data_IF_014668693870
#
_entry.id   IF_014668693870
#
_cell.length_a   1.000
_cell.length_b   1.000
_cell.length_c   1.000
_cell.angle_alpha   90.00
_cell.angle_beta   90.00
_cell.angle_gamma   90.00
#
_symmetry.space_group_name_H-M   'P 1'
#
loop_
_entity.id
_entity.type
_entity.pdbx_description
1 polymer ?
#
# COMPACT_ATOMS: atom_id res chain seq x y z
N UNK A 1 3.55 -20.03 1.90
CA UNK A 1 4.28 -18.42 1.82
C UNK A 1 2.77 -17.92 2.71
N UNK A 2 3.89 -17.72 4.02
CA UNK A 2 3.45 -16.70 4.64
C UNK A 2 3.42 -15.42 4.32
N UNK A 3 2.15 -15.17 4.41
CA UNK A 3 1.71 -14.11 3.39
C UNK A 3 2.01 -12.82 4.86
N UNK A 4 2.45 -11.96 4.01
CA UNK A 4 2.96 -10.58 4.48
C UNK A 4 1.90 -9.81 5.04
N UNK A 5 1.88 -9.65 6.46
CA UNK A 5 0.98 -9.34 7.46
C UNK A 5 1.32 -7.83 7.53
N UNK A 6 0.97 -6.57 6.76
CA UNK A 6 1.28 -5.30 6.90
C UNK A 6 0.91 -4.81 8.35
N UNK A 7 0.05 -5.68 9.23
CA UNK A 7 -0.19 -5.09 10.73
C UNK A 7 1.21 -5.18 11.64
N UNK A 8 1.73 -5.89 11.20
CA UNK A 8 2.94 -6.51 11.92
C UNK A 8 4.06 -5.11 12.20
N UNK A 9 3.95 -4.49 11.16
CA UNK A 9 4.74 -3.12 10.99
C UNK A 9 4.21 -1.83 11.22
N UNK A 10 4.01 -1.47 12.17
CA UNK A 10 3.16 -0.14 12.51
C UNK A 10 4.15 1.25 12.08
N UNK A 11 5.44 1.27 12.07
CA UNK A 11 6.44 1.99 11.62
C UNK A 11 5.91 2.10 10.17
N UNK A 12 5.80 1.18 8.98
CA UNK A 12 5.53 1.38 8.29
C UNK A 12 4.16 2.07 7.26
N UNK A 13 3.47 2.10 8.21
CA UNK A 13 2.17 2.96 8.53
C UNK A 13 2.14 4.46 8.61
N UNK A 14 3.43 4.67 9.21
CA UNK A 14 3.76 6.17 9.35
C UNK A 14 4.67 6.75 8.66
N UNK A 15 4.89 6.02 7.21
CA UNK A 15 5.20 6.40 6.26
C UNK A 15 4.00 6.83 5.19
N UNK A 16 2.73 6.49 5.20
CA UNK A 16 1.52 7.22 4.50
C UNK A 16 0.83 7.47 5.50
N UNK A 17 0.79 9.00 6.31
CA UNK A 17 -0.38 9.58 6.81
C UNK A 17 -1.10 9.74 6.08
N UNK A 18 -1.08 10.05 5.32
CA UNK A 18 -2.69 10.77 4.36
C UNK A 18 -3.54 9.37 3.98
N UNK A 19 -2.90 8.19 3.96
CA UNK A 19 -4.24 6.80 4.09
C UNK A 19 -4.72 6.67 5.26
N UNK A 20 -5.83 5.63 4.98
CA UNK A 20 -6.48 5.04 6.11
C UNK A 20 -5.59 3.51 6.27
N UNK A 21 -6.22 3.17 7.54
CA UNK A 21 -5.30 1.67 7.77
C UNK A 21 -5.65 0.50 6.14
N UNK A 22 -7.14 1.11 6.11
CA UNK A 22 -7.28 0.34 4.81
C UNK A 22 -7.24 0.17 3.42
N UNK A 23 -6.79 2.06 3.69
CA UNK A 23 -6.38 1.78 1.65
C UNK A 23 -4.77 2.13 1.81
N UNK A 24 -3.88 2.16 3.15
CA UNK A 24 -2.40 1.62 3.27
C UNK A 24 -2.49 0.09 3.15
N UNK A 25 -2.97 -0.81 3.59
CA UNK A 25 -2.81 -1.64 3.45
C UNK A 25 -3.05 -2.52 2.40
N UNK A 26 -4.32 -1.75 1.69
CA UNK A 26 -4.74 -2.27 0.32
C UNK A 26 -3.32 -2.22 -0.83
N UNK A 27 -3.64 -0.71 -0.60
CA UNK A 27 -2.05 -0.32 -1.43
C UNK A 27 -0.85 -0.48 -1.49
N UNK A 28 -0.02 -0.59 -0.73
CA UNK A 28 1.13 -1.78 -0.40
C UNK A 28 0.95 -3.27 -0.91
N UNK A 29 -0.09 -3.89 -0.57
CA UNK A 29 -0.24 -5.59 -0.95
C UNK A 29 -0.31 -4.72 -2.85
N UNK A 30 -0.27 -3.92 -3.46
CA UNK A 30 -0.66 -3.37 -4.81
C UNK A 30 0.85 -3.54 -4.71
N UNK A 31 1.39 -2.34 -4.28
CA UNK A 31 2.85 -2.53 -4.38
C UNK A 31 4.05 -3.89 -4.05
N UNK A 32 3.51 -4.20 -3.71
CA UNK A 32 4.30 -5.54 -3.36
C UNK A 32 3.97 -6.89 -4.67
N UNK A 33 2.92 -6.29 -6.03
CA UNK A 33 2.99 -6.44 -6.80
C UNK A 33 1.56 -7.52 -6.95
N UNK A 34 0.76 -7.92 -6.13
CA UNK A 34 -0.39 -8.76 -5.83
C UNK A 34 -1.42 -8.21 -6.50
N UNK A 35 -1.72 -9.05 -7.50
CA UNK A 35 -3.27 -8.13 -8.12
C UNK A 35 -4.31 -8.56 -7.47
N UNK A 36 -5.04 -6.71 -7.77
CA UNK A 36 -6.57 -6.27 -7.16
C UNK A 36 -7.27 -7.61 -7.32
N UNK A 37 -7.81 -8.25 -7.91
CA UNK A 37 -8.62 -9.17 -7.37
C UNK A 37 -7.87 -10.55 -6.57
N UNK A 38 -6.79 -10.71 -6.50
CA UNK A 38 -5.66 -11.33 -5.73
C UNK A 38 -6.30 -10.74 -3.66
N UNK A 39 -5.98 -10.04 -4.20
CA UNK A 39 -6.26 -8.48 -2.78
C UNK A 39 -7.32 -8.56 -2.54
N UNK A 40 -8.35 -8.36 -2.87
CA UNK A 40 -10.31 -8.77 -2.82
C UNK A 40 -10.35 -10.17 -1.82
N UNK A 41 -9.37 -11.25 -2.22
CA UNK A 41 -9.73 -12.06 -1.48
C UNK A 41 -8.50 -12.34 -0.34
N UNK A 42 -7.85 -11.59 -0.44
CA UNK A 42 -6.65 -11.65 1.10
C UNK A 42 -7.22 -10.85 2.05
N UNK A 43 -7.86 -10.11 1.53
CA UNK A 43 -8.74 -9.06 2.73
C UNK A 43 -10.02 -9.39 3.17
N UNK A 44 -10.83 -10.31 2.41
CA UNK A 44 -12.56 -10.74 2.32
C UNK A 44 -12.98 -9.74 2.12
N UNK A 45 -12.87 -8.97 1.12
CA UNK A 45 -13.67 -7.35 0.46
C UNK A 45 -13.81 -7.80 -0.84
N UNK A 46 -15.24 -6.72 -1.16
CA UNK A 46 -15.28 -7.31 -2.37
C UNK A 46 -13.69 -6.67 -3.23
N UNK A 47 -13.87 -6.82 -4.68
CA UNK A 47 -13.53 -6.65 -5.50
C UNK A 47 -13.89 -4.92 -5.48
N UNK A 48 -14.69 -4.62 -6.02
CA UNK A 48 -15.10 -3.03 -6.25
C UNK A 48 -14.64 -1.99 -4.91
N UNK A 49 -14.52 -2.58 -3.76
CA UNK A 49 -14.07 -1.53 -2.86
C UNK A 49 -12.41 -1.80 -2.76
N UNK A 50 -11.76 -2.67 -3.42
CA UNK A 50 -10.06 -2.72 -3.52
C UNK A 50 -10.14 -1.82 -4.83
N UNK A 51 -10.70 -1.71 -5.59
CA UNK A 51 -10.64 -0.56 -7.04
C UNK A 51 -10.48 0.45 -6.45
N UNK A 52 -11.77 0.83 -5.88
CA UNK A 52 -12.46 2.30 -4.71
C UNK A 52 -10.96 2.78 -4.35
N UNK A 53 -10.44 2.01 -2.98
CA UNK A 53 -9.48 1.97 -2.44
C UNK A 53 -8.30 2.68 -2.96
N UNK A 54 -7.84 1.62 -3.73
CA UNK A 54 -6.74 2.08 -4.55
C UNK A 54 -7.16 3.64 -5.14
N UNK A 55 -8.11 3.44 -5.90
CA UNK A 55 -8.19 4.79 -6.76
C UNK A 55 -7.90 6.21 -5.66
N UNK A 56 -8.75 6.26 -4.70
CA UNK A 56 -8.86 7.13 -3.91
C UNK A 56 -7.24 7.33 -2.79
N UNK A 57 -6.62 5.93 -3.22
CA UNK A 57 -4.84 6.17 -2.46
C UNK A 57 -4.38 7.13 -3.37
N UNK A 58 -4.84 6.66 -4.56
CA UNK A 58 -4.04 7.71 -5.47
C UNK A 58 -4.37 9.19 -5.81
N UNK A 59 -5.38 9.41 -5.84
CA UNK A 59 -6.18 10.87 -5.73
C UNK A 59 -5.50 11.40 -4.24
N UNK A 60 -5.58 11.18 -3.49
CA UNK A 60 -4.11 11.13 -1.98
C UNK A 60 -3.04 12.01 -1.96
N UNK A 61 -2.31 11.42 -3.39
CA UNK A 61 -1.06 11.21 -3.87
C UNK A 61 -0.75 12.46 -5.02
N UNK A 62 -1.91 12.56 -5.40
CA UNK A 62 -1.79 13.74 -7.08
C UNK A 62 -1.39 12.68 -7.72
N UNK A 63 -1.75 10.83 -8.08
CA UNK A 63 -1.12 10.33 -9.03
C UNK A 63 -2.12 10.26 -10.10
N UNK A 64 -2.01 10.36 -11.75
CA UNK A 64 -2.67 10.26 -12.46
C UNK A 64 -2.91 8.56 -12.67
N UNK A 65 -1.51 7.72 -12.63
CA UNK A 65 -1.16 6.50 -12.79
C UNK A 65 -1.62 5.45 -11.77
N UNK A 66 -1.56 4.09 -11.82
CA UNK A 66 -0.88 3.45 -10.89
C UNK A 66 0.53 3.11 -10.98
N UNK A 67 1.13 3.27 -11.26
CA UNK A 67 2.48 3.24 -11.71
C UNK A 67 2.84 4.30 -10.41
N UNK A 68 2.93 5.39 -10.77
CA UNK A 68 2.82 6.66 -9.96
C UNK A 68 2.67 6.44 -8.82
N UNK A 69 1.44 6.00 -8.09
CA UNK A 69 1.10 4.85 -6.58
C UNK A 69 2.44 3.84 -6.30
N UNK A 70 2.48 3.16 -7.28
CA UNK A 70 3.56 2.16 -6.75
C UNK A 70 4.80 2.74 -6.71
N UNK A 71 5.29 3.85 -7.55
CA UNK A 71 6.66 4.67 -7.81
C UNK A 71 6.78 5.13 -5.79
N UNK A 72 5.53 5.99 -5.61
CA UNK A 72 5.80 6.25 -4.57
C UNK A 72 5.25 5.75 -2.87
N UNK A 73 4.87 4.45 -3.32
CA UNK A 73 5.29 3.51 -2.37
C UNK A 73 6.84 2.91 -2.32
N UNK A 74 7.28 2.43 -3.31
CA UNK A 74 8.93 1.82 -3.32
C UNK A 74 10.01 3.09 -3.00
N UNK A 75 9.24 4.34 -3.44
CA UNK A 75 10.50 5.16 -2.76
C UNK A 75 10.49 5.25 -1.26
N UNK A 76 9.10 5.61 -0.73
CA UNK A 76 8.94 5.68 0.27
C UNK A 76 9.73 4.60 1.37
N UNK A 77 9.06 3.40 0.94
CA UNK A 77 9.53 1.74 1.61
C UNK A 77 11.38 2.27 1.21
N UNK A 78 12.03 2.49 0.47
CA UNK A 78 13.23 2.20 -0.13
C UNK A 78 14.17 3.00 0.71
N UNK A 79 13.63 4.56 0.89
CA UNK A 79 14.46 5.53 1.70
C UNK A 79 14.00 5.03 3.32
N UNK A 80 13.27 4.50 3.70
CA UNK A 80 12.83 4.37 5.11
C UNK A 80 13.87 3.15 4.86
N UNK A 81 14.50 1.84 4.41
CA UNK A 81 14.72 0.63 4.62
C UNK A 81 16.46 1.00 4.65
N UNK A 82 16.59 2.06 3.66
CA UNK A 82 18.56 2.36 3.59
C UNK A 82 18.62 3.55 4.68
N UNK A 83 17.52 4.45 5.66
CA UNK A 83 17.67 5.34 6.26
C UNK A 83 17.32 5.85 7.91
N UNK A 84 15.86 4.70 7.55
CA UNK A 84 15.14 4.39 8.77
C UNK A 84 15.53 3.01 9.64
N UNK A 85 16.47 2.48 9.25
CA UNK A 85 17.35 1.13 9.71
C UNK A 85 18.23 1.84 10.43
N UNK A 86 19.21 2.45 10.29
CA UNK A 86 20.24 3.26 11.19
C UNK A 86 19.45 3.71 12.44
N UNK A 87 19.51 3.12 13.17
CA UNK A 87 19.74 3.20 14.71
C UNK A 87 20.96 1.94 15.45
#
# INVERSE_FOLDING_TARGET
>A
MTVFDPTQYPELRNLFPELTPVQFETSLLFAFGIPQKEISLLRDVNYRLVKRDIAEAKSKFETKSLTGLLTIFHVRLVLFALYGCRK
#
